data_IF_595937939573
#
_entry.id   IF_595937939573
#
_cell.length_a   1.000
_cell.length_b   1.000
_cell.length_c   1.000
_cell.angle_alpha   90.00
_cell.angle_beta   90.00
_cell.angle_gamma   90.00
#
_symmetry.space_group_name_H-M   'P 1'
#
loop_
_entity.id
_entity.type
_entity.pdbx_description
1 polymer ?
#
# COMPACT_ATOMS: atom_id res chain seq x y z
N UNK A 1 -57.85 -2.23 24.67
CA UNK A 1 -57.77 -3.88 24.95
C UNK A 1 -56.52 -4.55 23.79
N UNK A 2 -55.43 -3.93 24.50
CA UNK A 2 -54.23 -5.09 25.26
C UNK A 2 -54.39 -6.17 24.59
N UNK A 3 -53.02 -5.98 23.88
CA UNK A 3 -51.77 -7.26 23.48
C UNK A 3 -52.11 -8.71 23.80
N UNK A 4 -51.09 -9.97 23.57
CA UNK A 4 -50.29 -9.98 22.42
C UNK A 4 -50.34 -11.98 22.63
N UNK A 5 -49.51 -12.44 21.67
CA UNK A 5 -48.40 -14.08 21.88
C UNK A 5 -49.19 -15.06 21.32
N UNK A 6 -48.03 -15.64 20.79
CA UNK A 6 -47.99 -16.78 21.06
C UNK A 6 -48.86 -18.07 19.59
N UNK A 7 -48.12 -18.87 18.94
CA UNK A 7 -47.29 -19.81 18.60
C UNK A 7 -46.64 -19.81 17.21
N UNK A 8 -45.66 -20.08 16.97
CA UNK A 8 -44.91 -20.56 15.53
C UNK A 8 -44.39 -21.89 16.31
N UNK A 9 -44.53 -23.01 15.79
CA UNK A 9 -43.79 -23.96 15.52
C UNK A 9 -44.01 -25.12 14.16
N UNK A 10 -43.16 -25.03 13.10
CA UNK A 10 -43.50 -26.03 12.37
C UNK A 10 -42.06 -27.09 12.16
N UNK A 11 -42.26 -28.23 12.21
CA UNK A 11 -41.12 -29.57 12.59
C UNK A 11 -39.73 -29.24 11.89
N UNK A 12 -38.49 -29.22 11.71
CA UNK A 12 -37.16 -29.50 11.26
C UNK A 12 -37.23 -30.83 10.77
N UNK A 13 -37.30 -30.99 9.49
CA UNK A 13 -37.23 -31.75 8.92
C UNK A 13 -35.52 -32.28 8.12
N UNK A 14 -34.70 -33.39 8.43
CA UNK A 14 -33.39 -32.99 8.17
C UNK A 14 -33.71 -33.62 6.84
N UNK A 15 -33.05 -33.21 5.81
CA UNK A 15 -33.34 -33.81 4.25
C UNK A 15 -31.75 -34.92 4.32
N UNK A 16 -32.68 -36.21 4.26
CA UNK A 16 -31.63 -37.46 3.73
C UNK A 16 -30.79 -37.27 2.58
N UNK A 17 -29.62 -37.03 3.05
CA UNK A 17 -28.39 -36.76 1.82
C UNK A 17 -28.49 -38.64 1.21
N UNK A 18 -29.40 -38.96 -0.14
CA UNK A 18 -28.97 -40.74 -0.83
C UNK A 18 -27.23 -40.22 -1.51
N UNK A 19 -26.52 -41.18 -0.40
CA UNK A 19 -25.49 -41.07 -1.34
C UNK A 19 -25.59 -42.00 -2.66
N UNK A 20 -25.81 -41.94 -3.95
CA UNK A 20 -25.60 -42.59 -5.28
C UNK A 20 -24.37 -43.08 -5.39
N UNK A 21 -23.90 -43.96 -5.68
CA UNK A 21 -22.80 -45.11 -6.26
C UNK A 21 -22.06 -44.54 -7.60
N UNK A 22 -21.30 -43.61 -7.46
CA UNK A 22 -20.55 -42.84 -8.45
C UNK A 22 -19.78 -43.84 -9.21
N UNK A 23 -20.20 -44.12 -10.53
CA UNK A 23 -20.06 -44.29 -11.98
C UNK A 23 -18.09 -44.68 -12.19
N UNK A 24 -17.43 -45.45 -12.36
CA UNK A 24 -16.03 -45.64 -12.47
C UNK A 24 -16.12 -45.12 -14.03
N UNK A 25 -14.81 -44.01 -14.09
CA UNK A 25 -14.64 -44.41 -15.50
C UNK A 25 -13.96 -45.58 -16.18
N UNK A 26 -13.67 -45.14 -17.50
CA UNK A 26 -13.56 -46.73 -18.25
C UNK A 26 -12.08 -46.29 -19.07
N UNK A 27 -11.00 -46.51 -17.92
CA UNK A 27 -9.31 -45.88 -18.73
C UNK A 27 -8.70 -47.64 -17.99
N UNK A 28 -8.75 -48.82 -17.98
CA UNK A 28 -7.77 -49.65 -17.47
C UNK A 28 -6.62 -49.52 -18.34
N UNK A 29 -5.40 -49.14 -16.91
CA UNK A 29 -4.16 -49.10 -16.68
C UNK A 29 -3.94 -51.20 -16.90
N UNK A 30 -3.39 -51.61 -17.25
CA UNK A 30 -3.24 -53.13 -17.19
C UNK A 30 -1.76 -53.37 -16.08
N UNK A 31 -1.96 -54.09 -15.25
CA UNK A 31 -1.28 -54.11 -14.27
C UNK A 31 -0.37 -55.27 -14.45
N UNK A 32 0.75 -54.53 -15.01
CA UNK A 32 2.57 -55.75 -15.63
C UNK A 32 2.51 -56.40 -14.66
N UNK A 33 2.15 -57.37 -14.31
CA UNK A 33 2.99 -58.25 -13.18
C UNK A 33 3.27 -58.98 -13.83
N UNK A 34 4.79 -58.24 -13.84
CA UNK A 34 6.41 -59.53 -13.92
C UNK A 34 6.46 -60.46 -13.20
N UNK A 35 6.34 -61.81 -13.92
CA UNK A 35 6.85 -63.06 -13.03
C UNK A 35 8.15 -62.95 -13.08
N UNK A 36 8.76 -63.01 -11.74
CA UNK A 36 9.81 -63.41 -11.13
C UNK A 36 10.18 -65.17 -11.30
N UNK A 37 10.36 -65.51 -12.56
CA UNK A 37 10.93 -66.71 -12.58
C UNK A 37 12.32 -66.87 -12.23
N UNK A 38 12.82 -67.08 -10.35
CA UNK A 38 14.01 -67.94 -9.75
C UNK A 38 14.26 -69.69 -10.67
N UNK A 39 14.89 -69.13 -11.64
CA UNK A 39 15.76 -70.95 -11.70
C UNK A 39 17.11 -70.57 -10.94
N UNK A 40 16.68 -71.02 -9.32
CA UNK A 40 17.99 -71.41 -9.68
C UNK A 40 19.15 -72.38 -9.57
N UNK A 41 19.83 -72.42 -10.23
CA UNK A 41 20.88 -73.08 -10.88
C UNK A 41 22.20 -72.79 -10.37
N UNK A 42 22.68 -73.70 -9.46
CA UNK A 42 23.93 -73.61 -8.92
C UNK A 42 24.61 -74.17 -9.79
N UNK A 43 25.87 -73.26 -10.18
CA UNK A 43 26.96 -73.70 -10.23
C UNK A 43 27.88 -72.70 -11.58
N UNK A 44 29.20 -72.05 -10.61
CA UNK A 44 30.53 -71.93 -11.22
C UNK A 44 30.57 -70.44 -11.51
N UNK A 45 32.01 -70.33 -11.20
CA UNK A 45 32.70 -69.12 -11.94
C UNK A 45 32.72 -67.29 -11.16
N UNK A 46 33.56 -66.95 -10.17
CA UNK A 46 34.17 -65.92 -9.76
C UNK A 46 34.35 -65.15 -11.02
N UNK A 47 34.42 -63.84 -10.81
CA UNK A 47 34.06 -62.58 -11.42
C UNK A 47 34.48 -61.76 -11.22
N UNK A 48 35.88 -61.32 -10.69
CA UNK A 48 36.45 -60.24 -10.12
C UNK A 48 35.15 -58.58 -10.25
N UNK A 49 35.04 -58.02 -9.08
CA UNK A 49 34.44 -56.49 -9.12
C UNK A 49 35.84 -55.45 -9.86
N UNK A 50 35.36 -55.46 -11.12
CA UNK A 50 36.32 -54.44 -11.96
C UNK A 50 35.70 -53.17 -11.38
N UNK A 51 36.18 -52.28 -11.22
CA UNK A 51 35.98 -50.67 -10.59
C UNK A 51 36.08 -50.26 -11.90
N UNK A 52 34.70 -49.89 -12.60
CA UNK A 52 34.83 -49.11 -13.71
C UNK A 52 34.80 -47.73 -13.59
N UNK A 53 35.99 -47.04 -14.32
CA UNK A 53 36.26 -45.58 -14.27
C UNK A 53 34.40 -44.88 -14.50
N UNK A 54 33.97 -43.89 -13.77
CA UNK A 54 33.14 -43.29 -14.16
C UNK A 54 33.29 -42.23 -15.13
N UNK A 55 33.07 -42.46 -16.55
CA UNK A 55 33.45 -41.92 -17.58
C UNK A 55 32.65 -40.56 -17.18
N UNK A 56 33.20 -39.54 -17.50
CA UNK A 56 32.55 -38.04 -17.20
C UNK A 56 31.12 -37.48 -18.05
N UNK A 57 31.30 -38.62 -19.22
CA UNK A 57 30.65 -38.36 -19.96
C UNK A 57 29.10 -39.47 -20.64
N UNK A 58 28.77 -39.55 -19.20
CA UNK A 58 27.22 -39.98 -19.22
C UNK A 58 25.79 -38.78 -19.58
N UNK A 59 25.70 -39.17 -20.57
CA UNK A 59 24.43 -38.17 -21.01
C UNK A 59 23.01 -38.14 -20.18
N UNK A 60 23.49 -38.88 -19.06
CA UNK A 60 21.90 -38.97 -18.17
C UNK A 60 22.23 -37.82 -16.77
N UNK A 61 23.24 -37.20 -16.72
CA UNK A 61 24.06 -36.38 -15.60
C UNK A 61 23.31 -35.15 -16.53
N UNK A 62 22.96 -35.01 -18.04
CA UNK A 62 22.65 -33.60 -18.27
C UNK A 62 21.79 -33.09 -17.58
N UNK A 63 21.64 -32.61 -16.53
CA UNK A 63 20.86 -31.66 -16.19
C UNK A 63 19.50 -31.72 -16.06
N UNK A 64 19.40 -32.58 -14.84
CA UNK A 64 17.55 -32.42 -14.13
C UNK A 64 18.04 -30.79 -13.74
N UNK A 65 18.00 -30.04 -14.51
CA UNK A 65 17.85 -28.49 -14.24
C UNK A 65 16.20 -28.16 -13.22
N UNK A 66 16.27 -28.33 -12.11
CA UNK A 66 14.79 -28.15 -11.48
C UNK A 66 14.32 -27.06 -12.15
N UNK A 67 12.86 -27.25 -12.57
CA UNK A 67 12.42 -25.77 -13.00
C UNK A 67 12.59 -24.73 -11.86
N UNK A 68 13.42 -24.00 -12.89
CA UNK A 68 13.62 -22.48 -12.17
C UNK A 68 12.12 -21.88 -11.57
N UNK A 69 11.78 -21.91 -10.12
CA UNK A 69 10.88 -21.10 -9.72
C UNK A 69 11.29 -19.99 -9.50
N UNK A 70 10.19 -19.13 -9.95
CA UNK A 70 10.63 -17.78 -10.53
C UNK A 70 10.57 -17.16 -9.19
N UNK A 71 11.48 -16.50 -8.84
CA UNK A 71 12.01 -15.26 -7.56
C UNK A 71 11.04 -14.32 -7.78
N UNK A 72 10.09 -14.62 -6.85
CA UNK A 72 9.04 -13.22 -7.00
C UNK A 72 9.44 -12.27 -6.16
N UNK A 73 9.06 -10.98 -6.57
CA UNK A 73 9.37 -9.85 -5.75
C UNK A 73 8.72 -10.09 -4.76
N UNK A 74 9.60 -9.28 -3.00
CA UNK A 74 9.16 -9.11 -1.99
C UNK A 74 9.02 -7.67 -1.89
N UNK A 75 7.16 -7.50 -1.72
CA UNK A 75 6.77 -6.27 -1.43
C UNK A 75 7.48 -5.70 -0.10
N UNK A 76 6.86 -4.27 -0.61
CA UNK A 76 7.38 -3.31 1.13
C UNK A 76 6.42 -3.51 2.10
N UNK A 77 5.64 -4.61 2.11
CA UNK A 77 4.30 -4.55 2.78
C UNK A 77 4.51 -4.26 4.67
N UNK A 78 5.48 -4.08 5.49
CA UNK A 78 5.61 -3.90 6.61
C UNK A 78 5.69 -2.19 6.48
N UNK A 79 6.66 -1.91 5.74
CA UNK A 79 6.90 -0.23 4.94
C UNK A 79 5.78 0.40 4.94
N UNK A 80 4.83 -0.02 4.27
CA UNK A 80 3.62 0.37 3.49
C UNK A 80 2.40 0.39 4.54
N UNK A 81 2.08 -0.40 5.67
CA UNK A 81 1.54 -0.54 6.81
C UNK A 81 2.23 0.14 7.57
N UNK A 82 3.20 0.33 8.23
CA UNK A 82 3.57 1.57 9.40
C UNK A 82 3.49 2.95 8.38
N UNK A 83 3.66 3.55 7.21
CA UNK A 83 3.34 4.58 6.26
C UNK A 83 1.92 4.94 6.49
N UNK A 84 1.07 3.71 6.45
CA UNK A 84 -0.50 3.60 6.29
C UNK A 84 -1.22 4.18 7.17
N UNK A 85 -0.29 3.42 8.59
CA UNK A 85 -0.58 3.72 9.91
C UNK A 85 -0.90 5.43 10.27
N UNK A 86 0.77 6.04 9.74
CA UNK A 86 0.79 7.46 9.93
C UNK A 86 -0.08 8.14 9.07
N UNK A 87 0.07 8.32 8.29
CA UNK A 87 -0.86 8.78 7.45
C UNK A 87 -2.35 8.83 7.98
N UNK A 88 -3.02 7.73 8.09
CA UNK A 88 -4.34 7.47 8.53
C UNK A 88 -4.41 8.24 9.93
N UNK A 89 -3.18 8.04 10.75
CA UNK A 89 -3.72 8.93 12.19
C UNK A 89 -3.70 9.90 11.94
N UNK A 90 -2.60 10.84 11.06
CA UNK A 90 -2.48 12.52 10.87
C UNK A 90 -3.66 12.83 10.18
N UNK A 91 -4.19 12.22 9.51
CA UNK A 91 -5.50 12.30 8.82
C UNK A 91 -6.82 12.68 9.89
N UNK A 92 -7.09 11.72 10.39
CA UNK A 92 -7.48 11.33 11.73
C UNK A 92 -7.51 12.56 12.92
N UNK A 93 -6.84 12.92 12.64
CA UNK A 93 -6.19 14.00 14.04
C UNK A 93 -6.42 15.70 12.94
N UNK A 94 -6.78 15.66 11.81
CA UNK A 94 -7.36 16.82 11.10
C UNK A 94 -8.16 16.83 10.59
N UNK A 95 -9.12 15.79 10.93
CA UNK A 95 -10.42 15.53 10.07
C UNK A 95 -10.89 15.77 11.75
N UNK A 96 -10.57 15.49 12.92
CA UNK A 96 -11.22 15.78 14.26
C UNK A 96 -10.92 16.92 14.47
N UNK A 97 -9.64 17.99 14.12
CA UNK A 97 -9.14 19.31 14.58
C UNK A 97 -10.45 20.15 13.51
N UNK A 98 -10.60 20.06 12.14
CA UNK A 98 -11.80 20.33 11.50
C UNK A 98 -12.55 20.29 11.86
N UNK A 99 -13.65 18.99 11.96
CA UNK A 99 -14.57 19.03 13.27
C UNK A 99 -15.13 19.82 14.51
N UNK A 100 -14.03 19.87 15.04
CA UNK A 100 -13.91 21.05 16.46
C UNK A 100 -14.32 21.96 16.31
N UNK A 101 -13.20 22.45 14.85
CA UNK A 101 -13.41 23.82 14.54
C UNK A 101 -14.54 24.29 14.05
N UNK A 102 -15.44 23.40 13.11
CA UNK A 102 -16.93 23.61 12.84
C UNK A 102 -17.88 23.87 13.85
N UNK A 103 -17.80 22.77 14.73
CA UNK A 103 -18.24 22.84 16.29
C UNK A 103 -18.44 24.01 16.58
N UNK A 104 -17.32 24.53 16.97
CA UNK A 104 -16.99 26.15 17.65
C UNK A 104 -17.38 27.02 16.94
N UNK A 105 -17.10 27.50 15.63
CA UNK A 105 -17.53 28.42 14.90
C UNK A 105 -19.24 28.53 14.79
N UNK A 106 -20.46 27.32 14.85
CA UNK A 106 -21.75 27.30 15.04
C UNK A 106 -22.23 27.60 16.54
N UNK A 107 -21.24 27.30 17.63
CA UNK A 107 -21.58 27.68 19.26
C UNK A 107 -21.07 29.21 19.29
N UNK A 108 -20.01 29.46 18.44
CA UNK A 108 -19.59 31.26 18.83
C UNK A 108 -20.77 31.65 18.15
N UNK A 109 -20.91 31.67 16.68
CA UNK A 109 -22.25 32.34 15.48
C UNK A 109 -23.37 32.59 16.33
N UNK A 110 -23.99 31.40 17.34
CA UNK A 110 -25.48 31.32 17.33
C UNK A 110 -25.40 31.75 19.34
N UNK A 111 -24.50 31.91 19.71
CA UNK A 111 -24.55 32.49 21.62
C UNK A 111 -23.30 33.28 21.80
N UNK A 112 -22.38 33.90 21.32
CA UNK A 112 -21.47 35.33 22.00
C UNK A 112 -21.67 36.45 21.24
N UNK A 113 -22.26 37.50 21.40
CA UNK A 113 -21.82 38.79 21.75
C UNK A 113 -22.05 39.17 23.47
N UNK A 114 -22.03 38.65 24.11
CA UNK A 114 -21.79 38.96 25.22
C UNK A 114 -21.15 37.99 26.17
N UNK A 115 -19.94 38.54 26.40
CA UNK A 115 -18.70 38.33 27.62
C UNK A 115 -18.05 37.24 27.25
N UNK A 116 -16.51 37.22 27.73
CA UNK A 116 -15.84 37.13 29.00
C UNK A 116 -14.46 37.97 28.88
N UNK A 117 -14.43 38.88 30.17
CA UNK A 117 -13.10 38.54 30.71
C UNK A 117 -12.54 37.60 31.00
N UNK A 118 -11.67 36.81 30.34
CA UNK A 118 -11.09 35.60 30.13
C UNK A 118 -9.55 36.14 31.20
N UNK A 119 -9.57 35.45 32.78
CA UNK A 119 -8.45 35.79 33.13
C UNK A 119 -6.92 34.91 32.58
N UNK A 120 -5.94 35.88 32.66
CA UNK A 120 -4.83 35.70 32.12
C UNK A 120 -4.37 34.14 32.18
N UNK A 121 -4.45 33.82 33.11
CA UNK A 121 -4.14 32.12 33.67
C UNK A 121 -4.77 31.10 33.12
N UNK A 122 -6.27 31.19 32.49
CA UNK A 122 -6.69 30.79 31.76
C UNK A 122 -6.65 30.62 30.09
N UNK A 123 -5.88 32.00 30.05
CA UNK A 123 -5.53 32.17 28.30
C UNK A 123 -4.22 31.74 28.03
N UNK A 124 -3.19 31.72 29.19
CA UNK A 124 -2.11 30.62 29.49
C UNK A 124 -2.13 29.24 29.44
N UNK A 125 -3.05 28.40 29.77
CA UNK A 125 -3.45 26.91 29.84
C UNK A 125 -3.95 27.06 28.39
N UNK A 126 -4.55 27.97 27.58
CA UNK A 126 -5.67 27.39 26.37
C UNK A 126 -4.08 27.28 25.24
N UNK A 127 -3.26 28.60 25.57
CA UNK A 127 -2.29 28.52 24.55
C UNK A 127 -1.15 27.54 24.63
N UNK A 128 -0.74 27.24 25.71
CA UNK A 128 0.12 26.27 26.03
C UNK A 128 -0.45 24.51 25.43
N UNK A 129 -1.66 24.39 25.56
CA UNK A 129 -2.20 23.38 24.91
C UNK A 129 -2.32 23.37 23.68
N UNK A 130 -2.75 23.96 22.96
CA UNK A 130 -2.64 24.69 21.66
C UNK A 130 -1.53 24.71 21.01
N UNK A 131 0.00 25.47 21.90
CA UNK A 131 1.26 24.84 21.53
C UNK A 131 1.63 23.55 21.29
N UNK A 132 1.36 22.37 22.42
CA UNK A 132 1.68 21.26 22.28
C UNK A 132 1.36 20.32 21.37
N UNK A 133 -0.31 20.74 20.98
CA UNK A 133 -1.28 20.20 20.07
C UNK A 133 -0.35 20.34 18.46
N UNK A 134 0.05 21.57 18.46
CA UNK A 134 0.80 22.05 17.46
C UNK A 134 1.94 21.49 16.89
N UNK A 135 3.00 20.85 18.01
CA UNK A 135 3.94 20.16 17.52
C UNK A 135 3.74 18.68 17.70
N UNK A 136 2.95 18.13 17.94
CA UNK A 136 2.27 17.40 17.42
C UNK A 136 1.59 16.58 16.57
N UNK A 137 1.29 17.50 16.17
CA UNK A 137 0.62 17.93 14.78
C UNK A 137 1.83 17.81 13.81
N UNK A 138 2.76 18.84 13.76
CA UNK A 138 4.25 18.78 12.63
C UNK A 138 4.75 17.59 12.95
N UNK A 139 5.06 16.94 14.19
CA UNK A 139 5.56 15.39 14.48
C UNK A 139 5.13 14.47 13.37
N UNK A 140 3.50 14.66 13.61
CA UNK A 140 3.08 13.21 13.21
C UNK A 140 2.90 13.75 11.28
N UNK A 141 2.79 14.82 10.67
CA UNK A 141 2.91 14.58 9.69
C UNK A 141 4.75 14.75 9.15
N UNK A 142 5.91 14.94 9.64
CA UNK A 142 7.03 14.86 9.85
C UNK A 142 7.45 13.45 9.67
N UNK A 143 6.34 12.17 10.74
CA UNK A 143 6.94 10.62 10.73
C UNK A 143 6.12 9.83 9.20
N UNK A 144 5.25 10.81 9.05
CA UNK A 144 3.99 10.62 8.22
C UNK A 144 5.00 10.10 6.66
N UNK A 145 5.76 11.84 6.31
CA UNK A 145 6.68 11.97 5.35
C UNK A 145 7.77 10.95 5.23
N UNK A 146 8.73 11.08 6.55
CA UNK A 146 9.27 9.60 6.27
C UNK A 146 9.03 8.00 6.17
N UNK A 147 7.99 7.91 6.92
CA UNK A 147 7.54 6.51 6.62
C UNK A 147 7.34 6.57 5.06
N UNK A 148 6.46 7.35 4.52
CA UNK A 148 5.92 7.62 3.00
C UNK A 148 7.28 7.07 1.91
N UNK A 149 8.21 8.31 2.57
CA UNK A 149 9.80 8.23 1.49
C UNK A 149 10.38 6.74 1.54
N UNK A 150 10.54 6.15 3.25
CA UNK A 150 11.07 4.63 2.92
C UNK A 150 9.89 3.93 2.10
N UNK A 151 9.01 3.60 2.24
CA UNK A 151 7.94 2.85 2.04
C UNK A 151 8.76 2.92 -0.08
N UNK A 152 8.44 4.37 -0.36
CA UNK A 152 8.57 4.79 -1.52
C UNK A 152 10.52 4.23 -1.79
N UNK A 153 11.33 4.43 -1.54
CA UNK A 153 12.72 3.75 -1.89
C UNK A 153 12.24 2.53 -2.14
N UNK A 154 11.67 1.75 -0.77
CA UNK A 154 11.88 0.38 -1.18
C UNK A 154 10.47 -0.23 -2.72
N UNK A 155 9.91 0.29 -2.68
CA UNK A 155 8.97 0.01 -3.87
C UNK A 155 9.97 0.35 -5.04
N UNK A 156 10.53 1.53 -5.23
CA UNK A 156 11.31 1.95 -6.38
C UNK A 156 12.65 1.03 -6.58
N UNK A 157 13.38 1.08 -5.30
CA UNK A 157 14.06 -0.65 -5.85
C UNK A 157 13.63 -1.77 -6.18
N UNK A 158 12.21 -2.47 -5.66
CA UNK A 158 11.66 -3.55 -6.37
C UNK A 158 11.04 -3.33 -7.90
N UNK A 159 10.92 -2.06 -7.89
CA UNK A 159 10.32 -1.61 -9.59
C UNK A 159 11.40 -1.55 -10.53
N UNK A 160 12.77 -1.49 -10.14
CA UNK A 160 14.55 -1.81 -10.78
C UNK A 160 14.58 -3.17 -10.88
N UNK A 161 13.86 -4.41 -10.21
CA UNK A 161 14.26 -5.31 -10.00
C UNK A 161 12.83 -6.25 -10.92
N UNK A 162 11.82 -5.51 -11.48
CA UNK A 162 10.34 -6.19 -11.86
C UNK A 162 9.94 -5.94 -13.32
N UNK A 163 10.64 -4.50 -13.93
CA UNK A 163 10.85 -3.69 -15.02
C UNK A 163 12.55 -3.42 -15.13
N UNK A 164 12.97 -3.74 -16.66
CA UNK A 164 14.47 -3.32 -16.98
C UNK A 164 14.03 -2.14 -17.85
N UNK A 165 13.44 -1.56 -17.65
CA UNK A 165 13.07 -0.45 -18.75
C UNK A 165 13.75 0.45 -18.08
N UNK A 166 13.96 1.69 -19.00
CA UNK A 166 15.27 3.12 -18.21
C UNK A 166 14.38 3.67 -17.22
N UNK A 167 14.51 3.66 -16.09
CA UNK A 167 13.68 4.66 -15.26
C UNK A 167 13.61 6.25 -15.36
N UNK A 168 13.39 7.60 -15.35
CA UNK A 168 13.72 8.65 -16.16
C UNK A 168 14.81 9.42 -14.60
N UNK A 169 14.63 9.10 -13.25
CA UNK A 169 15.34 9.18 -12.78
C UNK A 169 16.06 7.80 -12.03
N UNK A 170 17.14 8.19 -11.39
CA UNK A 170 17.83 7.32 -10.50
C UNK A 170 17.68 7.19 -8.98
N UNK A 171 17.71 6.03 -7.99
CA UNK A 171 16.75 5.50 -7.51
C UNK A 171 16.90 6.58 -6.21
N UNK A 172 17.80 7.17 -6.16
CA UNK A 172 18.38 8.11 -4.91
C UNK A 172 17.36 9.29 -4.85
N UNK A 173 16.94 9.13 -6.26
CA UNK A 173 15.68 10.67 -6.26
C UNK A 173 14.51 10.62 -5.60
N UNK A 174 14.31 9.29 -5.08
CA UNK A 174 13.35 8.66 -3.98
C UNK A 174 13.28 9.76 -3.16
N UNK A 175 14.57 10.01 -2.61
CA UNK A 175 14.50 10.99 -1.43
C UNK A 175 15.10 12.36 -1.70
N UNK A 176 15.75 12.26 -2.44
CA UNK A 176 16.74 13.66 -2.44
C UNK A 176 15.55 14.96 -3.19
N UNK A 177 14.59 14.41 -3.80
CA UNK A 177 13.01 14.90 -4.35
C UNK A 177 12.24 15.95 -3.32
N UNK A 178 12.52 15.56 -2.42
CA UNK A 178 11.32 16.23 -1.33
C UNK A 178 12.42 17.28 -0.87
N UNK A 179 13.52 17.28 -1.02
CA UNK A 179 14.29 18.27 -0.22
C UNK A 179 14.93 19.57 -0.42
N UNK A 180 14.51 19.40 -2.43
CA UNK A 180 14.87 20.71 -3.24
C UNK A 180 13.35 21.69 -3.38
N UNK A 181 13.59 23.01 -2.69
CA UNK A 181 11.73 23.77 -2.91
C UNK A 181 11.72 23.30 -4.41
N UNK A 182 12.20 23.71 -5.17
CA UNK A 182 11.49 24.24 -6.41
C UNK A 182 11.48 22.43 -7.15
N UNK A 183 12.56 21.65 -7.13
CA UNK A 183 12.25 20.46 -7.81
C UNK A 183 11.02 19.20 -6.85
N UNK A 184 10.86 19.96 -5.71
CA UNK A 184 9.99 18.64 -4.83
C UNK A 184 8.32 19.57 -5.60
N UNK A 185 8.09 20.73 -6.51
CA UNK A 185 7.17 20.74 -7.28
C UNK A 185 6.57 19.33 -8.42
N UNK A 186 7.83 18.79 -8.87
CA UNK A 186 7.30 17.77 -9.75
C UNK A 186 8.25 16.59 -9.91
N UNK A 187 9.47 16.39 -9.08
CA UNK A 187 10.27 15.52 -8.98
C UNK A 187 9.83 13.90 -8.29
N UNK A 188 9.09 14.46 -7.37
CA UNK A 188 8.41 13.53 -6.22
C UNK A 188 7.12 12.14 -7.04
N UNK A 189 6.14 13.58 -7.45
CA UNK A 189 5.44 12.57 -8.54
C UNK A 189 5.85 12.14 -9.90
N UNK A 190 6.85 12.51 -10.31
CA UNK A 190 7.82 11.71 -11.68
C UNK A 190 8.05 10.44 -10.89
N UNK A 191 8.58 10.81 -9.89
CA UNK A 191 9.58 9.05 -9.53
C UNK A 191 8.32 8.30 -8.97
N UNK A 192 6.94 8.34 -8.31
CA UNK A 192 6.14 7.99 -7.72
C UNK A 192 5.45 7.25 -9.67
N UNK A 193 5.51 8.10 -10.11
CA UNK A 193 5.11 7.98 -11.73
C UNK A 193 5.77 6.66 -12.32
N UNK A 194 7.00 6.63 -11.87
CA UNK A 194 7.99 6.19 -12.86
C UNK A 194 7.53 4.62 -12.09
N UNK A 195 7.40 4.48 -10.73
CA UNK A 195 7.30 3.18 -9.77
C UNK A 195 6.24 2.76 -10.23
N UNK A 196 5.18 3.23 -10.47
CA UNK A 196 3.76 2.58 -10.69
C UNK A 196 3.75 2.48 -12.15
N UNK A 197 4.46 2.84 -13.02
CA UNK A 197 4.55 2.40 -14.67
C UNK A 197 5.50 1.05 -14.33
N UNK A 198 6.40 1.18 -13.93
CA UNK A 198 7.16 -0.13 -13.30
C UNK A 198 6.55 -1.39 -12.91
N UNK A 199 6.12 -1.06 -11.71
CA UNK A 199 5.19 -2.15 -11.05
C UNK A 199 3.80 -2.05 -12.03
N UNK A 200 2.97 -2.01 -13.10
CA UNK A 200 2.23 -2.68 -13.50
C UNK A 200 1.67 -3.65 -14.23
N UNK A 201 1.14 -4.63 -14.34
CA UNK A 201 0.98 -5.99 -14.78
C UNK A 201 1.10 -5.61 -16.52
N UNK A 202 0.33 -5.24 -16.60
CA UNK A 202 0.14 -4.73 -18.51
C UNK A 202 1.51 -4.35 -18.87
N UNK A 203 2.44 -3.91 -17.84
CA UNK A 203 4.21 -3.15 -18.46
C UNK A 203 4.92 -4.84 -18.69
N UNK A 204 5.48 -4.73 -19.76
CA UNK A 204 6.50 -5.55 -20.24
C UNK A 204 7.96 -5.52 -19.45
N UNK A 205 7.72 -6.99 -18.53
CA UNK A 205 9.43 -7.19 -17.69
C UNK A 205 9.91 -6.44 -18.60
N UNK A 206 11.17 -6.58 -20.07
CA UNK A 206 12.01 -6.75 -20.39
C UNK A 206 11.75 -5.78 -21.54
N UNK A 207 12.68 -4.75 -22.26
CA UNK A 207 12.49 -4.13 -23.51
C UNK A 207 11.29 -3.01 -23.70
N UNK A 208 11.00 -2.37 -22.77
CA UNK A 208 9.57 -1.56 -22.42
C UNK A 208 9.70 -0.21 -22.44
N UNK A 209 9.45 0.73 -23.04
CA UNK A 209 9.92 2.12 -23.05
C UNK A 209 8.63 2.49 -21.66
N UNK A 210 8.87 2.81 -20.53
CA UNK A 210 7.84 3.31 -19.32
C UNK A 210 7.13 4.67 -19.58
N UNK A 211 7.19 5.41 -20.87
CA UNK A 211 7.02 6.74 -20.92
C UNK A 211 5.65 6.40 -22.05
N UNK A 212 5.45 4.98 -22.49
CA UNK A 212 4.22 4.96 -23.26
C UNK A 212 3.24 3.99 -22.66
N UNK A 213 3.47 3.78 -21.46
CA UNK A 213 2.62 3.07 -20.47
C UNK A 213 2.03 3.98 -20.25
N UNK A 214 0.70 4.24 -19.88
CA UNK A 214 -0.46 5.24 -19.03
C UNK A 214 0.10 5.27 -17.85
N UNK A 215 0.15 7.02 -17.36
CA UNK A 215 0.69 7.21 -16.48
C UNK A 215 -0.75 7.20 -15.22
N UNK A 216 -1.11 6.11 -14.15
CA UNK A 216 -2.37 6.08 -13.26
C UNK A 216 -2.85 7.55 -13.28
N UNK A 217 -3.92 8.20 -13.46
CA UNK A 217 -4.66 9.41 -13.15
C UNK A 217 -4.38 9.15 -12.10
N UNK A 218 -4.65 8.50 -11.04
CA UNK A 218 -4.45 8.80 -9.61
C UNK A 218 -3.37 9.83 -8.58
N UNK A 219 -2.61 9.13 -9.43
CA UNK A 219 -1.07 9.98 -8.71
C UNK A 219 -1.19 11.41 -9.57
N UNK A 220 -1.78 11.78 -10.77
CA UNK A 220 -1.98 13.40 -10.93
C UNK A 220 -2.71 13.84 -10.09
N UNK A 221 -4.07 13.06 -9.67
CA UNK A 221 -4.77 13.31 -8.49
C UNK A 221 -4.39 13.57 -7.17
N UNK A 222 -3.83 12.90 -6.67
CA UNK A 222 -2.91 12.64 -5.38
C UNK A 222 -1.75 14.25 -5.07
N UNK A 223 -1.18 14.42 -6.20
CA UNK A 223 -0.25 15.32 -6.19
C UNK A 223 -0.78 16.57 -6.44
N UNK A 224 -1.89 17.24 -7.54
CA UNK A 224 -2.61 18.42 -7.45
C UNK A 224 -2.85 18.45 -6.05
N UNK A 225 -4.10 17.67 -4.98
CA UNK A 225 -4.47 17.55 -3.51
C UNK A 225 -3.50 18.34 -3.38
N UNK A 226 -2.66 17.47 -2.75
CA UNK A 226 -1.42 17.81 -2.18
C UNK A 226 -0.89 18.96 -2.52
N UNK A 227 -0.59 19.61 -3.64
CA UNK A 227 0.08 20.81 -3.93
C UNK A 227 -1.12 21.53 -3.80
N UNK A 228 -2.35 21.66 -3.88
CA UNK A 228 -3.76 22.62 -3.71
C UNK A 228 -3.44 22.43 -1.62
N UNK A 229 -3.49 21.65 -0.99
CA UNK A 229 -3.55 22.10 0.17
C UNK A 229 -2.64 22.16 1.02
N UNK A 230 -1.02 22.36 0.47
CA UNK A 230 -0.16 23.19 1.32
C UNK A 230 -0.53 25.06 0.37
N UNK A 231 -0.50 25.02 -0.89
CA UNK A 231 -0.96 26.14 -1.35
C UNK A 231 -2.20 27.08 -0.54
N UNK A 232 -3.26 26.04 -0.17
CA UNK A 232 -4.01 26.47 1.04
C UNK A 232 -3.43 27.28 2.39
N UNK A 233 -2.87 25.92 3.18
CA UNK A 233 -1.91 26.70 4.10
C UNK A 233 -1.04 27.90 4.11
N UNK A 234 -0.39 27.82 3.49
CA UNK A 234 0.54 28.75 2.99
C UNK A 234 -0.25 30.29 2.82
N UNK A 235 -1.59 30.42 1.99
CA UNK A 235 -2.27 31.62 1.84
C UNK A 235 -2.89 31.83 2.75
N UNK A 236 -3.32 30.77 3.74
CA UNK A 236 -3.81 31.13 5.01
C UNK A 236 -3.12 31.75 6.27
N UNK A 237 -1.61 31.36 6.51
CA UNK A 237 -0.72 31.75 7.03
C UNK A 237 -0.36 33.22 6.76
N UNK A 238 -0.29 33.71 5.34
CA UNK A 238 -0.20 34.88 5.17
C UNK A 238 -0.84 35.78 5.56
N UNK A 239 -2.31 35.33 5.31
CA UNK A 239 -3.30 36.48 5.56
C UNK A 239 -3.63 36.88 7.40
N UNK A 240 -3.20 35.93 8.35
CA UNK A 240 -3.05 36.37 9.78
C UNK A 240 -1.82 37.42 9.63
N UNK A 241 -0.66 36.63 8.95
CA UNK A 241 0.19 37.61 9.19
C UNK A 241 -0.11 39.46 8.43
N UNK A 242 -0.91 39.50 7.91
CA UNK A 242 -1.36 41.04 7.28
C UNK A 242 -2.16 41.76 8.17
N UNK A 243 -3.29 40.58 8.41
CA UNK A 243 -4.00 41.26 8.99
C UNK A 243 -5.20 40.27 10.20
N UNK A 244 -5.25 40.99 11.62
CA UNK A 244 -6.00 40.28 12.75
C UNK A 244 -7.25 40.87 12.94
N UNK A 245 -7.86 40.98 11.85
CA UNK A 245 -9.45 41.59 11.84
C UNK A 245 -10.16 40.10 11.98
N UNK A 246 -11.59 40.23 12.80
CA UNK A 246 -12.72 38.98 12.67
C UNK A 246 -13.00 38.48 10.94
N UNK A 247 -12.99 39.54 10.80
CA UNK A 247 -13.47 38.81 9.44
C UNK A 247 -12.02 38.28 8.54
N UNK A 248 -10.64 38.26 8.66
CA UNK A 248 -9.62 36.76 8.44
C UNK A 248 -9.59 36.28 9.37
N UNK A 249 -9.96 36.24 10.14
CA UNK A 249 -10.59 35.01 11.01
C UNK A 249 -11.77 34.23 10.40
N UNK A 250 -12.71 34.57 10.39
CA UNK A 250 -13.27 33.74 9.40
C UNK A 250 -12.92 33.24 8.05
N UNK A 251 -12.29 33.85 7.20
CA UNK A 251 -11.69 33.88 5.76
C UNK A 251 -10.16 32.00 6.20
N UNK A 252 -9.49 32.75 7.45
CA UNK A 252 -8.71 31.48 7.52
C UNK A 252 -9.26 30.40 7.83
N UNK A 253 -10.47 30.56 8.62
CA UNK A 253 -11.46 29.28 9.28
C UNK A 253 -11.77 28.74 7.77
N UNK A 254 -12.48 28.83 7.25
CA UNK A 254 -13.37 28.26 5.99
C UNK A 254 -11.70 27.84 5.03
N UNK A 255 -10.51 28.81 4.77
CA UNK A 255 -9.55 28.04 4.01
C UNK A 255 -9.08 26.95 5.08
N UNK A 256 -8.64 26.79 6.09
CA UNK A 256 -8.32 25.67 7.14
C UNK A 256 -9.31 24.06 7.34
N UNK A 257 -10.80 24.75 7.22
CA UNK A 257 -11.10 23.37 6.31
C UNK A 257 -11.48 23.11 5.09
N UNK A 258 -11.20 24.35 4.37
CA UNK A 258 -11.17 23.38 2.78
C UNK A 258 -9.79 22.69 3.03
N UNK A 259 -9.06 22.92 3.53
CA UNK A 259 -7.52 22.25 3.62
C UNK A 259 -7.69 21.14 4.25
N UNK A 260 -8.34 20.78 5.01
CA UNK A 260 -8.36 19.43 5.94
C UNK A 260 -8.70 18.16 5.04
N UNK A 261 -10.16 19.15 4.15
CA UNK A 261 -10.87 17.98 3.25
C UNK A 261 -9.99 17.82 2.02
N UNK A 262 -9.24 18.76 1.86
CA UNK A 262 -8.12 17.99 0.73
C UNK A 262 -6.76 17.44 0.81
N UNK A 263 -6.60 17.64 1.65
CA UNK A 263 -5.70 16.78 3.18
C UNK A 263 -5.83 15.20 2.90
N UNK A 264 -7.48 15.22 3.11
CA UNK A 264 -8.37 13.83 3.42
C UNK A 264 -8.25 13.16 2.21
N UNK A 265 -8.24 13.60 1.16
CA UNK A 265 -9.12 13.13 0.00
C UNK A 265 -7.47 12.83 -0.91
N UNK A 266 -6.15 13.60 -0.61
CA UNK A 266 -4.91 13.14 -0.70
C UNK A 266 -4.48 11.99 -0.13
N UNK A 267 -4.91 12.22 1.27
CA UNK A 267 -4.61 10.60 2.00
C UNK A 267 -5.07 9.42 1.26
N UNK A 268 -5.99 9.51 0.93
CA UNK A 268 -6.65 8.58 0.36
C UNK A 268 -6.20 7.79 -0.57
N UNK A 269 -6.05 9.03 -1.37
CA UNK A 269 -5.86 8.72 -2.98
C UNK A 269 -3.99 8.04 -2.96
N UNK A 270 -3.46 9.03 -1.56
CA UNK A 270 -2.37 7.53 -2.00
C UNK A 270 -1.84 6.59 -1.01
N UNK A 271 -3.10 6.52 -0.29
CA UNK A 271 -2.70 5.18 0.71
C UNK A 271 -3.23 4.45 -0.95
N UNK A 272 -4.42 4.47 -1.57
CA UNK A 272 -5.02 3.81 -2.60
C UNK A 272 -3.65 3.42 -3.52
N UNK A 273 -2.83 4.23 -4.25
CA UNK A 273 -1.64 4.16 -4.49
C UNK A 273 -0.67 2.76 -4.16
N UNK A 274 -0.38 3.36 -2.77
CA UNK A 274 0.44 2.43 -2.37
C UNK A 274 0.14 0.86 -2.13
N UNK A 275 -1.27 0.76 -1.97
CA UNK A 275 -1.44 -0.47 -1.77
C UNK A 275 -1.51 -0.93 -3.13
N UNK A 276 -1.91 -0.28 -4.54
CA UNK A 276 -2.13 -1.17 -5.50
C UNK A 276 -0.72 -1.24 -6.23
N UNK A 277 0.41 -0.66 -6.03
CA UNK A 277 1.93 -0.52 -5.98
C UNK A 277 2.18 -1.99 -5.77
N UNK A 278 2.05 -2.15 -4.00
CA UNK A 278 2.46 -3.45 -3.28
C UNK A 278 2.09 -4.88 -4.03
N UNK A 279 0.53 -4.48 -4.16
CA UNK A 279 -0.30 -5.70 -4.98
C UNK A 279 0.39 -5.92 -5.96
N UNK A 280 0.55 -4.82 -6.98
CA UNK A 280 1.07 -5.44 -8.32
C UNK A 280 2.76 -5.87 -8.81
N UNK A 281 3.66 -5.69 -7.36
CA UNK A 281 5.00 -6.33 -7.30
C UNK A 281 4.91 -7.33 -6.57
N UNK A 282 4.03 -7.57 -5.58
CA UNK A 282 3.84 -9.41 -5.13
C UNK A 282 3.72 -9.98 -6.26
N UNK A 283 2.92 -10.17 -7.04
CA UNK A 283 2.40 -10.78 -8.42
C UNK A 283 3.51 -10.88 -9.46
N UNK A 284 4.90 -10.25 -9.46
CA UNK A 284 5.50 -10.17 -10.53
C UNK A 284 6.87 -10.71 -10.07
N UNK A 285 7.63 -11.38 -11.05
CA UNK A 285 8.81 -11.81 -10.99
C UNK A 285 9.78 -11.06 -11.46
N UNK A 286 10.72 -11.62 -10.70
CA UNK A 286 12.31 -10.97 -10.97
C UNK A 286 12.47 -11.17 -12.26
N UNK A 287 13.69 -9.91 -12.54
CA UNK A 287 14.17 -10.48 -13.46
C UNK A 287 15.54 -9.92 -13.20
N UNK A 288 16.55 -11.27 -13.34
CA UNK A 288 17.65 -11.49 -13.35
C UNK A 288 18.46 -10.69 -13.94
#
# INVERSE_FOLDING_TARGET
MTDPDTTATPAFGIPRIEVEPEDTPPFGIPAVSVPVHLTRDADDETSVIQDTPLTDDDPVVEAIALPHEPELARPARAARFVASAFILLTAAVGALSAWQAWRSYWLVRDFYSAIPTVTNEQLQTATDRSTWLSYGWMAGVALSGVAFIVWLWRARINAARVCDAPHRLRIRWSVLSWFIPIGNLWLPQMVLGDVWRASRPDTPARGGNLRKVRAGKLIGVWWALFLLTHAVDLAAVNLIKDDSSVQTFERVFFANAASGGLAVLSALAILVVMRRVDRWQADRELIR
#
